data_IF_024743790974
#
_entry.id   IF_024743790974
#
_cell.length_a   1.000
_cell.length_b   1.000
_cell.length_c   1.000
_cell.angle_alpha   90.00
_cell.angle_beta   90.00
_cell.angle_gamma   90.00
#
_symmetry.space_group_name_H-M   'P 1'
#
loop_
_entity.id
_entity.type
_entity.pdbx_description
1 polymer ?
#
# COMPACT_ATOMS: atom_id res chain seq x y z
N UNK A 1 -15.84 -13.46 -5.35
CA UNK A 1 -15.77 -13.57 -3.52
C UNK A 1 -17.58 -13.95 -3.75
N UNK A 2 -18.67 -12.95 -4.21
CA UNK A 2 -19.82 -13.61 -4.27
C UNK A 2 -20.12 -15.15 -4.98
N UNK A 3 -19.27 -15.24 -5.86
CA UNK A 3 -19.64 -16.54 -6.29
C UNK A 3 -18.99 -18.06 -5.56
N UNK A 4 -18.84 -17.49 -4.56
CA UNK A 4 -18.31 -18.51 -3.37
C UNK A 4 -18.82 -18.71 -2.21
N UNK A 5 -19.89 -17.79 -1.63
CA UNK A 5 -20.94 -17.55 -0.74
C UNK A 5 -20.09 -16.58 0.68
N UNK A 6 -18.38 -16.06 0.04
CA UNK A 6 -18.49 -15.73 1.00
C UNK A 6 -18.89 -14.32 1.65
N UNK A 7 -18.95 -14.41 3.03
CA UNK A 7 -18.93 -12.82 3.27
C UNK A 7 -18.20 -12.29 4.09
N UNK A 8 -18.03 -11.06 3.28
CA UNK A 8 -17.01 -9.44 3.41
C UNK A 8 -17.09 -8.42 2.99
N UNK A 9 -16.63 -7.62 3.72
CA UNK A 9 -16.59 -6.04 3.67
C UNK A 9 -15.31 -5.58 2.62
N UNK A 10 -15.79 -5.29 1.29
CA UNK A 10 -15.20 -4.28 0.52
C UNK A 10 -14.64 -3.22 0.50
N UNK A 11 -13.52 -2.52 1.01
CA UNK A 11 -12.90 -1.31 1.37
C UNK A 11 -12.23 -0.62 0.26
N UNK A 12 -12.52 0.13 -0.32
CA UNK A 12 -11.85 0.60 -1.75
C UNK A 12 -10.82 1.69 -0.76
N UNK A 13 -9.50 1.28 -0.84
CA UNK A 13 -8.61 2.66 -0.48
C UNK A 13 -8.58 3.70 -0.92
N UNK A 14 -9.22 4.16 -2.36
CA UNK A 14 -8.96 4.84 -2.89
C UNK A 14 -10.43 6.33 -2.26
N UNK A 15 -11.48 5.60 -2.22
CA UNK A 15 -12.54 6.21 -1.54
C UNK A 15 -12.02 6.46 0.11
N UNK A 16 -11.62 5.60 0.89
CA UNK A 16 -11.30 5.70 2.42
C UNK A 16 -10.17 7.06 2.13
N UNK A 17 -9.16 6.96 0.98
CA UNK A 17 -8.27 8.38 1.14
C UNK A 17 -9.18 9.37 0.63
N UNK A 18 -10.00 9.59 -0.05
CA UNK A 18 -10.91 10.76 -0.20
C UNK A 18 -12.00 11.03 0.19
N UNK A 19 -12.66 10.16 1.48
CA UNK A 19 -13.63 10.32 2.08
C UNK A 19 -12.97 11.18 3.87
N UNK A 20 -11.88 11.36 3.77
CA UNK A 20 -11.06 11.75 4.75
C UNK A 20 -10.65 10.36 5.91
N UNK A 21 -11.06 8.98 5.67
CA UNK A 21 -11.51 7.98 6.63
C UNK A 21 -9.32 7.36 7.58
N UNK A 22 -8.70 8.12 6.37
CA UNK A 22 -7.20 7.95 6.89
C UNK A 22 -6.54 8.99 7.26
N UNK A 23 -7.41 10.22 7.36
CA UNK A 23 -6.73 11.24 8.07
C UNK A 23 -6.29 11.69 9.10
N UNK A 24 -6.85 11.03 10.29
CA UNK A 24 -6.42 10.86 11.63
C UNK A 24 -4.42 10.00 11.71
N UNK A 25 -4.58 8.59 10.61
CA UNK A 25 -3.79 8.26 10.89
C UNK A 25 -2.49 8.31 10.24
N UNK A 26 -2.86 9.69 8.77
CA UNK A 26 -2.09 10.20 7.74
C UNK A 26 -1.13 11.12 9.05
N UNK A 27 -1.89 12.17 10.01
CA UNK A 27 -1.11 13.04 10.66
C UNK A 27 -0.18 12.34 11.39
N UNK A 28 -0.67 11.14 12.22
CA UNK A 28 0.54 10.65 12.89
C UNK A 28 1.35 10.09 12.03
N UNK A 29 1.37 9.27 11.15
CA UNK A 29 2.64 9.59 10.10
C UNK A 29 3.40 10.52 10.17
N UNK A 30 2.83 11.34 9.32
CA UNK A 30 3.26 12.82 9.59
C UNK A 30 4.33 12.86 10.84
N UNK A 31 3.81 12.99 11.56
CA UNK A 31 4.41 13.44 12.92
C UNK A 31 5.49 12.53 13.37
N UNK A 32 5.45 11.01 12.59
CA UNK A 32 6.60 10.07 13.53
C UNK A 32 7.34 9.96 12.15
N UNK A 33 7.31 11.29 11.40
CA UNK A 33 8.04 11.10 9.81
C UNK A 33 9.44 10.69 9.42
N UNK A 34 10.37 11.34 10.44
CA UNK A 34 11.71 11.32 10.92
C UNK A 34 12.20 9.68 11.01
N UNK A 35 10.98 9.02 11.92
CA UNK A 35 11.18 7.69 12.40
C UNK A 35 10.63 6.72 10.87
N UNK A 36 9.99 7.01 10.61
CA UNK A 36 9.56 6.35 9.30
C UNK A 36 10.95 6.30 8.25
N UNK A 37 11.07 7.46 7.84
CA UNK A 37 12.64 7.79 7.51
C UNK A 37 13.60 6.72 7.86
N UNK A 38 13.90 6.67 9.06
CA UNK A 38 14.76 5.71 9.65
C UNK A 38 14.46 4.47 9.66
N UNK A 39 13.42 3.85 9.48
CA UNK A 39 13.35 2.19 9.41
C UNK A 39 13.72 2.33 7.14
N UNK A 40 12.80 2.99 6.63
CA UNK A 40 13.00 2.99 4.99
C UNK A 40 14.17 3.34 4.21
N UNK A 41 14.87 4.24 4.49
CA UNK A 41 15.93 4.95 4.12
C UNK A 41 17.35 4.36 3.64
N UNK A 42 17.61 2.63 5.04
CA UNK A 42 18.77 2.32 4.74
C UNK A 42 18.46 1.02 4.09
N UNK A 43 17.22 0.56 3.60
CA UNK A 43 16.77 0.12 2.27
C UNK A 43 16.79 0.14 0.84
N UNK A 44 17.49 1.67 0.46
CA UNK A 44 16.83 2.10 -0.57
C UNK A 44 18.32 2.27 -0.70
N UNK A 45 18.11 2.11 -2.22
CA UNK A 45 19.82 1.88 -3.22
C UNK A 45 20.13 3.59 -3.09
N UNK A 46 21.30 4.32 -3.17
CA UNK A 46 21.78 5.93 -3.20
C UNK A 46 20.82 7.06 -3.87
N UNK A 47 20.13 6.28 -5.28
CA UNK A 47 19.71 7.39 -6.08
C UNK A 47 18.56 7.23 -5.47
N UNK A 48 17.65 6.76 -5.24
CA UNK A 48 16.15 6.21 -4.64
C UNK A 48 16.39 6.81 -3.12
N UNK A 49 17.41 7.16 -2.59
CA UNK A 49 17.70 8.04 -0.96
C UNK A 49 17.62 9.37 -1.07
N UNK A 50 18.01 10.13 -2.29
CA UNK A 50 17.71 11.16 -2.61
C UNK A 50 16.57 11.93 -3.08
N UNK A 51 15.47 11.07 -3.49
CA UNK A 51 14.15 11.44 -4.00
C UNK A 51 13.15 10.79 -3.42
N UNK A 52 13.35 9.98 -2.13
CA UNK A 52 12.30 9.31 -1.62
C UNK A 52 11.81 10.44 -0.80
N UNK A 53 10.36 10.35 -0.30
CA UNK A 53 9.32 10.81 0.43
C UNK A 53 7.79 9.83 0.62
N UNK A 54 7.73 9.72 1.83
CA UNK A 54 6.69 8.40 2.15
C UNK A 54 5.40 9.15 1.30
N UNK A 55 5.07 10.44 1.17
CA UNK A 55 4.38 11.25 1.06
C UNK A 55 4.29 11.05 -0.52
N UNK A 56 3.31 10.84 -1.51
CA UNK A 56 3.14 11.36 -3.24
C UNK A 56 2.30 12.13 -3.36
N UNK A 57 1.94 13.55 -3.99
CA UNK A 57 0.88 14.58 -4.48
C UNK A 57 0.18 13.53 -5.68
N UNK A 58 -0.82 13.97 -5.64
CA UNK A 58 -2.12 13.07 -6.19
C UNK A 58 -2.20 15.10 -7.48
N UNK A 59 -2.54 14.82 -8.72
CA UNK A 59 -2.53 15.57 -10.00
C UNK A 59 -3.88 16.00 -9.32
N UNK A 60 -4.45 17.34 -9.09
CA UNK A 60 -5.18 18.03 -9.10
C UNK A 60 -6.35 17.38 -10.69
N UNK A 61 -5.97 17.72 -11.56
CA UNK A 61 -6.08 17.85 -12.63
C UNK A 61 -6.62 16.55 -13.56
N UNK A 62 -5.71 15.59 -12.82
CA UNK A 62 -6.04 14.10 -13.57
C UNK A 62 -5.96 12.76 -12.55
N UNK A 63 -5.95 13.48 -11.33
CA UNK A 63 -6.26 12.16 -9.87
C UNK A 63 -5.24 11.33 -10.15
N UNK A 64 -4.23 11.49 -11.10
CA UNK A 64 -2.87 9.86 -11.04
C UNK A 64 -1.92 10.78 -9.88
N UNK A 65 -1.31 10.04 -9.25
CA UNK A 65 -0.18 9.95 -8.50
C UNK A 65 0.99 10.24 -8.91
N UNK A 66 1.66 11.48 -8.82
CA UNK A 66 3.06 11.82 -9.11
C UNK A 66 4.18 11.60 -8.10
N UNK A 67 5.12 10.23 -9.28
CA UNK A 67 6.51 9.68 -8.73
C UNK A 67 7.24 11.29 -9.25
N UNK A 68 7.24 12.08 -8.78
CA UNK A 68 8.22 13.41 -8.34
C UNK A 68 9.02 13.30 -7.10
N UNK A 69 9.52 14.42 -7.10
CA UNK A 69 10.63 14.82 -5.40
C UNK A 69 9.96 15.80 -4.54
N UNK A 70 9.60 15.08 -3.63
CA UNK A 70 8.71 16.21 -2.59
C UNK A 70 10.12 17.20 -2.01
N UNK A 71 9.87 18.20 -2.26
CA UNK A 71 11.33 19.41 -1.90
C UNK A 71 11.11 19.78 -0.01
N UNK A 72 9.97 19.79 0.04
CA UNK A 72 9.60 20.45 1.97
C UNK A 72 8.69 19.56 2.18
N UNK A 73 8.61 19.48 3.52
CA UNK A 73 7.23 19.05 4.37
C UNK A 73 6.73 20.04 5.13
N UNK A 74 5.44 20.76 5.50
CA UNK A 74 5.13 21.56 6.05
C UNK A 74 4.04 20.74 7.11
N UNK A 75 4.85 19.95 8.30
CA UNK A 75 4.52 19.31 9.31
C UNK A 75 3.28 20.30 10.28
N UNK A 76 3.20 21.48 10.24
CA UNK A 76 2.12 22.02 10.72
C UNK A 76 0.70 22.44 10.02
N UNK A 77 1.03 22.74 8.67
CA UNK A 77 -0.09 22.99 8.22
C UNK A 77 -1.10 21.82 7.29
N UNK A 78 -0.41 20.18 7.45
CA UNK A 78 -0.56 18.97 6.74
C UNK A 78 0.16 19.09 5.23
N UNK A 79 0.90 19.81 4.54
CA UNK A 79 0.76 19.29 3.28
C UNK A 79 2.75 19.02 3.20
N UNK A 80 2.68 19.09 1.65
CA UNK A 80 3.83 18.50 0.72
C UNK A 80 4.01 19.70 -0.24
N UNK A 81 5.67 20.32 -0.24
CA UNK A 81 5.73 20.90 -1.29
C UNK A 81 6.61 20.14 -2.30
N UNK A 82 5.91 20.30 -3.42
CA UNK A 82 7.25 19.91 -4.48
C UNK A 82 7.36 20.55 -6.17
N UNK A 83 7.76 19.99 -6.49
CA UNK A 83 8.41 20.50 -8.32
C UNK A 83 7.51 20.09 -9.41
N UNK A 84 7.06 20.34 -9.76
CA UNK A 84 6.43 19.80 -11.22
C UNK A 84 6.51 21.11 -12.15
N UNK A 85 7.61 20.08 -13.13
CA UNK A 85 8.04 20.79 -14.02
C UNK A 85 8.63 22.28 -14.01
N UNK A 86 9.68 22.53 -13.06
CA UNK A 86 9.56 23.97 -12.56
C UNK A 86 8.89 24.96 -12.17
N UNK A 87 7.70 24.36 -11.74
CA UNK A 87 7.09 24.86 -10.72
C UNK A 87 6.49 24.34 -9.39
N UNK A 88 7.07 25.36 -8.72
CA UNK A 88 6.50 24.66 -7.08
C UNK A 88 5.12 24.83 -6.76
N UNK A 89 4.67 23.58 -6.61
CA UNK A 89 3.25 23.40 -5.81
C UNK A 89 3.48 22.92 -4.87
N UNK A 90 2.07 23.06 -4.05
CA UNK A 90 1.92 22.59 -2.52
C UNK A 90 0.81 21.58 -2.84
N UNK A 91 0.52 20.42 -1.75
CA UNK A 91 -0.88 19.91 -1.99
C UNK A 91 -1.03 19.38 -0.19
N UNK A 92 -2.50 19.16 0.49
CA UNK A 92 -2.84 18.08 1.32
C UNK A 92 -2.14 17.42 1.68
N UNK A 93 -1.38 16.69 2.71
CA UNK A 93 -1.64 15.30 2.61
C UNK A 93 -3.08 14.00 3.07
N UNK A 94 -3.89 15.53 3.37
CA UNK A 94 -4.93 15.12 3.53
C UNK A 94 -6.11 15.16 2.60
N UNK A 95 -7.12 14.31 2.74
CA UNK A 95 -8.55 14.13 1.76
C UNK A 95 -8.59 13.82 0.60
N UNK A 96 -7.10 12.72 0.22
CA UNK A 96 -7.47 12.36 -0.60
C UNK A 96 -6.17 12.52 -2.06
N UNK A 97 -5.80 14.27 -1.33
CA UNK A 97 -4.82 15.17 -2.31
C UNK A 97 -3.56 14.27 -2.28
N UNK A 98 -3.07 13.07 -1.74
CA UNK A 98 -1.34 12.51 -1.60
C UNK A 98 -2.09 10.94 -0.95
N UNK A 99 -1.20 10.52 -1.58
CA UNK A 99 -1.18 8.72 -1.47
C UNK A 99 0.19 8.86 -0.67
N UNK A 100 0.19 7.52 0.18
CA UNK A 100 1.53 6.88 0.60
C UNK A 100 2.21 5.91 -0.16
N UNK A 101 3.21 6.17 0.13
CA UNK A 101 4.26 4.71 -0.78
C UNK A 101 4.04 3.81 -0.02
N UNK A 102 4.08 1.98 -0.79
CA UNK A 102 3.36 1.02 -0.44
C UNK A 102 4.21 0.74 0.65
N UNK A 103 5.17 0.52 1.57
CA UNK A 103 5.80 0.11 2.29
C UNK A 103 4.50 0.90 3.98
N UNK A 104 4.65 1.89 4.02
CA UNK A 104 3.89 3.03 4.75
C UNK A 104 2.62 3.23 4.58
N UNK A 105 2.21 2.87 3.81
CA UNK A 105 0.86 2.90 3.14
C UNK A 105 -0.26 1.60 3.55
N UNK A 106 0.78 0.34 3.73
CA UNK A 106 0.48 -0.71 4.16
C UNK A 106 0.40 -0.82 5.71
N UNK A 107 1.36 -0.31 6.21
CA UNK A 107 1.12 0.15 7.75
C UNK A 107 0.30 1.02 8.36
N UNK A 108 -0.18 1.72 7.39
CA UNK A 108 -1.37 3.22 7.57
C UNK A 108 -2.43 2.18 7.56
N UNK A 109 -3.04 1.12 6.56
CA UNK A 109 -4.17 0.59 6.52
C UNK A 109 -3.85 -0.41 7.47
N UNK A 110 -3.20 -1.25 7.95
CA UNK A 110 -3.22 -2.24 9.42
C UNK A 110 -3.60 -1.15 10.46
N UNK A 111 -2.73 0.02 10.60
CA UNK A 111 -3.12 0.88 11.58
C UNK A 111 -5.08 1.25 11.87
N UNK A 112 -5.31 2.09 10.39
CA UNK A 112 -6.52 2.54 10.26
C UNK A 112 -7.87 1.95 10.40
N UNK A 113 -7.64 0.62 10.04
CA UNK A 113 -8.64 -0.78 9.44
C UNK A 113 -8.70 -1.79 10.82
N UNK A 114 -7.90 -1.28 11.57
CA UNK A 114 -7.63 -2.51 13.09
C UNK A 114 -7.32 -3.51 12.51
N UNK A 115 -6.63 -4.00 11.46
CA UNK A 115 -6.46 -5.55 11.17
C UNK A 115 -5.93 -6.11 12.15
N UNK A 116 -6.42 -7.44 12.76
CA UNK A 116 -6.10 -8.61 13.51
C UNK A 116 -5.04 -9.55 12.72
N UNK A 117 -5.17 -9.96 11.39
CA UNK A 117 -4.72 -10.81 10.87
C UNK A 117 -4.93 -10.70 9.09
N UNK A 118 -3.19 -10.89 8.57
CA UNK A 118 -3.34 -10.63 7.35
C UNK A 118 -2.69 -11.55 7.00
N UNK A 119 -2.93 -12.28 5.28
CA UNK A 119 -2.16 -12.97 4.25
C UNK A 119 -1.62 -12.34 3.70
N UNK A 120 -0.39 -12.54 2.90
CA UNK A 120 0.47 -11.96 1.95
C UNK A 120 1.20 -13.02 0.94
N UNK A 121 1.81 -12.76 -0.30
CA UNK A 121 2.46 -14.00 -1.24
C UNK A 121 4.06 -13.42 -0.41
N UNK A 122 4.48 -14.38 -0.11
CA UNK A 122 6.18 -14.60 -0.30
C UNK A 122 7.14 -13.36 -0.71
N UNK A 123 6.48 -13.21 -1.90
CA UNK A 123 6.96 -12.12 -2.51
C UNK A 123 7.17 -10.55 -1.52
N UNK A 124 6.47 -10.43 -0.58
CA UNK A 124 6.22 -9.35 0.50
C UNK A 124 6.87 -9.39 1.42
N UNK A 125 7.11 -10.24 1.87
CA UNK A 125 7.98 -10.61 2.98
C UNK A 125 8.87 -9.37 3.64
N UNK A 126 9.73 -8.85 2.93
CA UNK A 126 10.29 -8.09 3.16
C UNK A 126 9.44 -6.53 3.37
N UNK A 127 8.04 -5.98 2.64
CA UNK A 127 7.49 -5.13 3.10
C UNK A 127 7.12 -5.37 4.29
N UNK A 128 6.51 -6.63 4.14
CA UNK A 128 6.10 -7.18 5.62
C UNK A 128 6.63 -6.43 6.72
N UNK A 129 7.51 -6.98 6.98
CA UNK A 129 8.82 -6.70 7.74
C UNK A 129 9.10 -5.21 7.76
N UNK A 130 8.78 -4.11 6.84
CA UNK A 130 9.10 -3.07 7.15
C UNK A 130 7.60 -2.21 7.61
N UNK A 131 6.88 -2.81 6.81
CA UNK A 131 5.48 -1.93 8.15
C UNK A 131 5.60 -2.69 9.31
N UNK A 132 5.77 -3.98 9.49
CA UNK A 132 5.84 -4.43 10.80
C UNK A 132 6.15 -3.31 11.63
N UNK A 133 7.70 -2.60 11.02
CA UNK A 133 8.20 -2.07 12.21
C UNK A 133 7.69 -0.11 11.78
N UNK A 134 6.71 -0.10 11.09
CA UNK A 134 6.44 1.43 11.05
C UNK A 134 4.99 0.96 12.17
N UNK A 135 4.31 0.32 12.16
CA UNK A 135 2.96 0.13 12.68
C UNK A 135 3.02 0.18 14.08
N UNK A 136 4.71 -0.26 14.53
CA UNK A 136 5.04 -0.12 15.96
C UNK A 136 5.28 1.01 16.16
N UNK A 137 6.24 1.60 15.48
CA UNK A 137 6.89 2.77 15.69
C UNK A 137 5.64 3.85 16.22
N UNK A 138 4.23 3.67 15.21
CA UNK A 138 3.10 4.75 14.78
C UNK A 138 2.39 4.05 16.54
N UNK A 139 2.72 3.45 17.08
CA UNK A 139 2.28 3.41 18.47
C UNK A 139 0.96 1.90 18.25
N UNK A 140 1.15 0.85 17.73
CA UNK A 140 0.07 0.04 17.31
C UNK A 140 1.07 -1.32 16.71
N UNK A 141 0.13 -2.69 17.68
CA UNK A 141 0.88 -3.89 17.47
C UNK A 141 0.12 -4.34 16.06
N UNK A 142 1.45 -5.01 15.25
CA UNK A 142 0.74 -5.36 13.75
C UNK A 142 0.40 -6.53 13.76
N UNK A 143 -0.53 -6.98 12.98
CA UNK A 143 -1.48 -7.94 12.47
C UNK A 143 -0.74 -9.57 12.92
N UNK A 144 -1.40 -10.31 13.32
CA UNK A 144 -0.59 -11.46 13.06
C UNK A 144 -1.23 -12.19 11.97
N UNK A 145 -0.06 -12.92 10.78
CA UNK A 145 -0.07 -13.41 9.64
C UNK A 145 0.93 -14.54 9.13
N UNK A 146 0.90 -14.58 8.14
CA UNK A 146 1.60 -15.53 7.37
C UNK A 146 1.89 -15.15 5.95
N UNK A 147 3.30 -15.86 5.59
CA UNK A 147 3.06 -15.84 3.92
C UNK A 147 2.84 -17.02 3.44
N UNK A 148 2.49 -17.05 2.24
CA UNK A 148 2.11 -18.23 1.71
C UNK A 148 2.96 -18.31 0.48
N UNK A 149 2.99 -19.65 -0.22
CA UNK A 149 3.91 -19.69 -1.62
C UNK A 149 3.23 -19.38 -2.70
N UNK A 150 3.68 -18.99 -3.72
CA UNK A 150 3.37 -18.12 -5.30
C UNK A 150 2.89 -18.85 -5.71
N UNK A 151 1.64 -18.91 -6.46
CA UNK A 151 1.36 -20.34 -7.91
C UNK A 151 2.53 -20.22 -8.68
N UNK A 152 3.04 -21.31 -8.85
CA UNK A 152 3.38 -21.85 -10.07
C UNK A 152 2.23 -22.42 -11.13
N UNK A 153 3.12 -22.24 -12.67
CA UNK A 153 2.75 -22.67 -13.87
C UNK A 153 2.92 -24.35 -13.67
N UNK A 154 2.96 -25.04 -14.85
CA UNK A 154 3.60 -26.41 -15.09
C UNK A 154 5.16 -26.64 -15.29
N UNK A 155 5.36 -25.31 -15.19
CA UNK A 155 7.03 -25.07 -15.93
C UNK A 155 7.55 -24.91 -14.11
N UNK A 156 6.58 -24.51 -13.23
CA UNK A 156 7.38 -24.06 -12.24
C UNK A 156 7.54 -22.81 -12.34
N UNK A 157 7.21 -22.00 -13.18
CA UNK A 157 7.22 -20.24 -13.08
C UNK A 157 5.88 -19.59 -12.32
N UNK A 158 6.03 -19.03 -12.09
CA UNK A 158 5.42 -17.43 -11.13
C UNK A 158 3.79 -16.97 -12.26
N UNK A 159 3.03 -17.65 -11.68
CA UNK A 159 1.69 -17.10 -12.64
C UNK A 159 1.61 -15.57 -12.36
N UNK A 160 1.35 -15.58 -13.34
CA UNK A 160 1.43 -13.55 -13.38
C UNK A 160 0.57 -13.43 -15.18
N UNK A 161 -0.83 -12.24 -14.64
CA UNK A 161 -1.89 -11.78 -15.54
C UNK A 161 -0.83 -11.46 -16.75
N UNK A 162 -0.11 -10.64 -16.65
CA UNK A 162 0.78 -10.26 -18.01
C UNK A 162 2.04 -11.35 -18.83
N UNK A 163 1.82 -12.59 -18.57
CA UNK A 163 1.87 -13.45 -19.24
C UNK A 163 1.31 -14.48 -19.44
N UNK A 164 -0.10 -14.23 -19.11
CA UNK A 164 -1.09 -15.15 -19.38
C UNK A 164 -0.94 -16.23 -19.27
N UNK A 165 0.02 -17.02 -17.76
CA UNK A 165 0.15 -18.37 -17.71
C UNK A 165 -0.63 -18.88 -17.10
N UNK A 166 -1.97 -18.45 -16.36
CA UNK A 166 -2.63 -18.78 -15.24
C UNK A 166 -4.24 -18.61 -16.06
N UNK A 167 -4.25 -20.12 -14.92
CA UNK A 167 -5.81 -20.27 -15.42
C UNK A 167 -6.77 -19.06 -14.12
N UNK A 168 -8.13 -18.07 -15.00
CA UNK A 168 -8.56 -17.39 -14.42
C UNK A 168 -9.73 -18.23 -13.23
N UNK A 169 -10.69 -17.78 -12.60
CA UNK A 169 -11.60 -18.11 -11.94
C UNK A 169 -12.98 -18.33 -12.74
N UNK A 170 -13.09 -17.34 -13.64
CA UNK A 170 -13.87 -17.89 -14.49
C UNK A 170 -13.65 -19.00 -15.60
N UNK A 171 -12.69 -19.59 -16.24
CA UNK A 171 -12.26 -20.29 -16.36
C UNK A 171 -12.08 -22.27 -15.60
N UNK A 172 -12.06 -21.34 -14.34
CA UNK A 172 -11.70 -22.76 -13.51
C UNK A 172 -13.52 -23.12 -13.28
N UNK A 173 -14.05 -21.96 -13.18
CA UNK A 173 -15.78 -22.05 -12.74
C UNK A 173 -16.29 -22.79 -13.97
N UNK A 174 -16.21 -23.23 -15.03
CA UNK A 174 -16.47 -23.96 -16.25
C UNK A 174 -16.45 -25.22 -15.90
N UNK A 175 -15.47 -25.64 -14.94
CA UNK A 175 -15.22 -26.88 -15.39
C UNK A 175 -15.10 -27.97 -13.87
N UNK A 176 -15.00 -26.76 -12.60
CA UNK A 176 -14.97 -27.71 -11.54
C UNK A 176 -16.06 -26.64 -10.74
N UNK A 177 -16.66 -26.92 -9.46
CA UNK A 177 -17.28 -26.46 -8.91
C UNK A 177 -16.53 -25.03 -7.77
N UNK A 178 -17.37 -24.30 -7.08
CA UNK A 178 -16.83 -23.17 -6.37
C UNK A 178 -16.09 -23.65 -4.89
N UNK A 179 -15.96 -24.65 -4.39
CA UNK A 179 -16.05 -25.75 -3.66
C UNK A 179 -14.22 -26.48 -3.46
N UNK A 180 -14.59 -26.94 -4.91
CA UNK A 180 -12.74 -27.62 -5.60
C UNK A 180 -12.01 -26.01 -5.12
N UNK A 181 -12.23 -25.06 -5.55
CA UNK A 181 -11.30 -23.78 -5.62
C UNK A 181 -11.12 -23.46 -4.15
N UNK A 182 -11.94 -23.69 -3.18
CA UNK A 182 -12.12 -23.06 -1.79
C UNK A 182 -11.51 -24.06 -0.91
N UNK A 183 -10.71 -25.33 -1.32
CA UNK A 183 -10.17 -26.43 -0.68
C UNK A 183 -8.86 -26.13 -1.22
N UNK A 184 -8.39 -25.62 -2.01
CA UNK A 184 -6.71 -25.60 -2.68
C UNK A 184 -6.45 -24.09 -1.72
#
# INVERSE_FOLDING_TARGET
LNSFNFKYSFKSSTSLYKDGFFNPTLKIILENYDGIMNIIFPTLGKERQQTYCPFLPICPDTGHVLEIPVLEIDKKNFKIIFDNNGKKLESSILDGNCKLQWKVDWAMRWYALDIDFEMYGKDLIESAILSTKIINLIGKKNPSGFAYELFLDEKGEKISKSKGNGITIDQWLKYASPESLSLY
#
